data_IF_292679678856
#
_entry.id   IF_292679678856
#
_cell.length_a   1.000
_cell.length_b   1.000
_cell.length_c   1.000
_cell.angle_alpha   90.00
_cell.angle_beta   90.00
_cell.angle_gamma   90.00
#
_symmetry.space_group_name_H-M   'P 1'
#
loop_
_entity.id
_entity.type
_entity.pdbx_description
1 polymer ?
#
# COMPACT_ATOMS: atom_id res chain seq x y z
N UNK A 1 -22.14 -29.18 5.80
CA UNK A 1 -21.56 -28.90 6.60
C UNK A 1 -19.98 -28.37 6.20
N UNK A 2 -19.15 -29.29 6.03
CA UNK A 2 -17.69 -28.58 5.07
C UNK A 2 -17.58 -28.16 4.34
N UNK A 3 -18.79 -28.23 2.90
CA UNK A 3 -19.14 -27.39 2.39
C UNK A 3 -18.81 -25.93 2.09
N UNK A 4 -19.73 -25.71 3.19
CA UNK A 4 -19.88 -24.03 3.98
C UNK A 4 -18.86 -23.33 5.11
N UNK A 5 -18.32 -24.80 5.19
CA UNK A 5 -17.07 -24.31 6.11
C UNK A 5 -15.98 -23.15 5.02
N UNK A 6 -15.61 -24.63 3.41
CA UNK A 6 -14.53 -24.35 2.66
C UNK A 6 -15.08 -22.61 1.92
N UNK A 7 -16.74 -22.97 1.71
CA UNK A 7 -17.31 -21.63 1.06
C UNK A 7 -16.70 -20.32 1.82
N UNK A 8 -17.02 -20.19 3.16
CA UNK A 8 -16.65 -18.90 4.14
C UNK A 8 -15.29 -18.93 4.49
N UNK A 9 -14.55 -19.90 4.39
CA UNK A 9 -12.58 -19.90 4.48
C UNK A 9 -12.21 -18.84 3.20
N UNK A 10 -12.00 -17.62 4.40
CA UNK A 10 -11.03 -16.56 3.52
C UNK A 10 -11.93 -16.00 2.71
N UNK A 11 -13.36 -15.89 2.81
CA UNK A 11 -14.30 -15.08 2.01
C UNK A 11 -14.50 -15.60 0.29
N UNK A 12 -14.57 -14.05 -0.01
CA UNK A 12 -14.57 -14.47 -1.46
C UNK A 12 -13.20 -14.89 -2.36
N UNK A 13 -12.05 -14.79 -1.71
CA UNK A 13 -10.79 -14.95 -2.34
C UNK A 13 -10.94 -16.49 -3.16
N UNK A 14 -9.83 -16.45 -4.23
CA UNK A 14 -9.93 -17.43 -5.39
C UNK A 14 -9.85 -18.82 -4.65
N UNK A 15 -10.50 -19.83 -5.60
CA UNK A 15 -10.41 -21.49 -4.84
C UNK A 15 -8.89 -22.04 -4.81
N UNK A 16 -8.51 -21.36 -6.12
CA UNK A 16 -6.36 -22.08 -5.73
C UNK A 16 -6.20 -21.08 -4.68
N UNK A 17 -6.36 -20.22 -4.49
CA UNK A 17 -5.74 -19.32 -2.93
C UNK A 17 -6.21 -20.16 -1.89
N UNK A 18 -7.57 -20.32 -1.49
CA UNK A 18 -8.18 -20.83 -0.56
C UNK A 18 -7.33 -22.74 -0.86
N UNK A 19 -7.58 -23.51 -1.42
CA UNK A 19 -6.15 -24.46 -1.31
C UNK A 19 -4.92 -24.15 -1.23
N UNK A 20 -4.30 -23.27 -1.57
CA UNK A 20 -3.23 -23.31 -1.47
C UNK A 20 -2.96 -22.83 0.10
N UNK A 21 -3.37 -22.19 0.99
CA UNK A 21 -3.50 -21.86 2.35
C UNK A 21 -3.65 -22.99 2.97
N UNK A 22 -4.92 -23.79 2.61
CA UNK A 22 -5.00 -25.36 3.59
C UNK A 22 -4.03 -26.29 2.82
N UNK A 23 -3.37 -26.29 2.11
CA UNK A 23 -2.30 -26.93 1.64
C UNK A 23 -1.13 -26.56 2.97
N UNK A 24 -0.92 -25.28 2.69
CA UNK A 24 0.36 -24.56 3.49
C UNK A 24 0.27 -24.90 4.78
N UNK A 25 -1.42 -25.04 5.64
CA UNK A 25 -1.38 -25.62 7.26
C UNK A 25 -1.86 -26.79 7.18
N UNK A 26 -1.96 -27.67 6.49
CA UNK A 26 -1.94 -29.42 6.31
C UNK A 26 -0.53 -29.56 6.27
N UNK A 27 0.08 -29.02 5.44
CA UNK A 27 1.50 -29.28 5.02
C UNK A 27 3.01 -29.22 6.25
N UNK A 28 2.50 -27.61 6.99
CA UNK A 28 3.88 -27.55 7.60
C UNK A 28 3.98 -28.57 8.72
N UNK A 29 2.79 -29.07 9.47
CA UNK A 29 3.26 -29.69 10.67
C UNK A 29 3.60 -31.31 10.37
N UNK A 30 3.23 -31.62 9.27
CA UNK A 30 3.72 -32.71 8.50
C UNK A 30 5.31 -32.64 8.54
N UNK A 31 5.78 -31.40 7.52
CA UNK A 31 7.45 -31.29 7.22
C UNK A 31 8.04 -31.23 8.47
N UNK A 32 7.13 -30.26 9.37
CA UNK A 32 8.45 -30.20 10.49
C UNK A 32 8.48 -31.76 11.54
N UNK A 33 7.34 -32.44 11.88
CA UNK A 33 7.66 -33.90 12.26
C UNK A 33 8.74 -34.62 11.31
N UNK A 34 8.74 -34.55 9.95
CA UNK A 34 9.96 -35.04 9.30
C UNK A 34 11.09 -34.49 9.03
N UNK A 35 10.93 -33.41 9.35
CA UNK A 35 12.30 -32.82 9.71
C UNK A 35 13.07 -33.02 11.00
N UNK A 36 12.35 -32.96 12.06
CA UNK A 36 12.45 -32.86 13.48
C UNK A 36 13.25 -34.52 13.58
N UNK A 37 12.60 -35.14 13.06
CA UNK A 37 13.47 -36.51 12.91
C UNK A 37 14.74 -37.11 12.53
N UNK A 38 14.99 -35.63 11.92
CA UNK A 38 16.66 -36.17 10.62
C UNK A 38 17.15 -35.15 10.91
N UNK A 39 17.00 -33.54 11.02
CA UNK A 39 17.93 -32.39 11.26
C UNK A 39 17.50 -32.24 13.09
N UNK A 40 18.46 -31.83 13.50
CA UNK A 40 18.84 -31.25 14.91
C UNK A 40 18.08 -29.79 14.92
N UNK A 41 18.10 -29.04 13.73
CA UNK A 41 17.52 -27.45 13.79
C UNK A 41 16.06 -27.44 12.74
N UNK A 42 15.50 -28.60 12.95
CA UNK A 42 14.48 -28.66 12.29
C UNK A 42 13.43 -27.13 12.27
N UNK A 43 13.76 -26.54 13.40
CA UNK A 43 12.60 -25.35 14.09
C UNK A 43 12.87 -24.24 13.32
N UNK A 44 14.65 -24.27 12.72
CA UNK A 44 15.44 -23.14 11.79
C UNK A 44 14.70 -23.20 10.58
N UNK A 45 14.71 -24.27 10.24
CA UNK A 45 14.75 -24.46 8.93
C UNK A 45 12.82 -24.46 8.41
N UNK A 46 12.32 -25.17 9.37
CA UNK A 46 10.75 -24.85 9.54
C UNK A 46 10.27 -23.08 9.75
N UNK A 47 11.17 -22.56 10.05
CA UNK A 47 10.77 -20.86 10.34
C UNK A 47 11.13 -20.47 9.07
N UNK A 48 12.32 -20.60 8.17
CA UNK A 48 12.32 -19.78 6.85
C UNK A 48 11.03 -20.11 6.13
N UNK A 49 10.40 -22.18 6.28
CA UNK A 49 9.54 -22.02 5.70
C UNK A 49 7.98 -21.36 5.67
N UNK A 50 7.69 -20.97 6.80
CA UNK A 50 6.63 -20.27 6.69
C UNK A 50 6.95 -18.86 7.00
N UNK A 51 8.22 -18.50 7.27
CA UNK A 51 8.67 -17.12 6.37
C UNK A 51 7.78 -16.74 4.98
N UNK A 52 8.41 -17.39 4.10
CA UNK A 52 8.46 -17.35 2.97
C UNK A 52 7.08 -17.94 3.00
N UNK A 53 6.25 -18.30 3.33
CA UNK A 53 4.66 -18.55 3.21
C UNK A 53 3.86 -17.42 3.62
N UNK A 54 4.64 -16.74 4.38
CA UNK A 54 4.06 -15.20 5.17
C UNK A 54 4.10 -14.55 4.35
N UNK A 55 5.73 -14.29 3.45
CA UNK A 55 6.25 -13.45 2.58
C UNK A 55 4.73 -13.74 1.10
N UNK A 56 4.66 -14.79 0.98
CA UNK A 56 3.76 -14.88 -0.31
C UNK A 56 2.12 -14.50 0.16
N UNK A 57 1.91 -15.16 1.05
CA UNK A 57 -0.06 -14.76 1.69
C UNK A 57 0.49 -13.20 1.56
N UNK A 58 1.43 -12.41 2.01
CA UNK A 58 1.21 -10.89 1.48
C UNK A 58 1.21 -10.15 0.37
N UNK A 59 2.49 -10.85 -0.01
CA UNK A 59 2.46 -10.54 -1.87
C UNK A 59 0.98 -10.95 -2.56
N UNK A 60 0.06 -11.80 -2.18
CA UNK A 60 -1.08 -11.91 -2.83
C UNK A 60 -2.54 -10.93 -2.19
N UNK A 61 -1.80 -9.80 -1.81
CA UNK A 61 -2.90 -9.24 -1.02
C UNK A 61 -4.04 -8.51 -1.89
N UNK A 62 -3.66 -8.50 -2.72
CA UNK A 62 -4.89 -8.20 -4.03
C UNK A 62 -6.00 -9.08 -4.34
N UNK A 63 -5.57 -10.47 -4.01
CA UNK A 63 -6.61 -11.57 -4.23
C UNK A 63 -7.41 -11.92 -3.38
N UNK A 64 -6.82 -11.82 -1.91
CA UNK A 64 -7.73 -11.63 -0.60
C UNK A 64 -6.84 -10.69 0.74
N UNK A 65 -7.60 -10.36 1.55
CA UNK A 65 -7.29 -9.60 2.46
C UNK A 65 -6.13 -10.37 3.20
N UNK A 66 -4.95 -10.05 3.89
CA UNK A 66 -3.77 -10.58 4.03
C UNK A 66 -3.89 -11.03 5.30
N UNK A 67 -4.88 -9.72 6.39
CA UNK A 67 -4.60 -10.76 7.72
C UNK A 67 -5.27 -12.07 8.03
N UNK A 68 -6.18 -12.43 7.35
CA UNK A 68 -6.88 -13.64 7.51
C UNK A 68 -6.11 -14.88 7.28
N UNK A 69 -5.27 -15.18 6.19
CA UNK A 69 -4.35 -16.32 6.05
C UNK A 69 -3.12 -16.00 6.54
N UNK A 70 -2.72 -15.14 6.89
CA UNK A 70 -1.04 -14.46 7.66
C UNK A 70 -1.48 -14.63 9.02
N UNK A 71 -2.34 -14.44 9.46
CA UNK A 71 -2.86 -14.80 11.18
C UNK A 71 -2.81 -16.13 11.11
N UNK A 72 -3.71 -16.89 10.16
CA UNK A 72 -3.27 -18.33 11.06
C UNK A 72 -2.37 -19.22 10.41
N UNK A 73 -1.29 -18.66 9.84
CA UNK A 73 0.26 -19.09 9.45
C UNK A 73 0.85 -18.20 10.95
N UNK A 74 0.50 -17.40 11.38
CA UNK A 74 1.45 -16.80 12.56
C UNK A 74 0.91 -17.71 13.59
N UNK A 75 -0.78 -18.15 14.00
CA UNK A 75 -0.85 -19.17 14.86
C UNK A 75 -0.35 -20.30 14.77
N UNK A 76 -0.58 -21.00 13.63
CA UNK A 76 0.28 -22.21 13.19
C UNK A 76 1.70 -22.16 13.39
N UNK A 77 2.69 -21.06 13.82
CA UNK A 77 3.73 -21.09 14.03
C UNK A 77 4.14 -21.14 15.63
N UNK A 78 3.06 -20.56 16.48
CA UNK A 78 2.98 -20.35 17.90
C UNK A 78 2.70 -22.24 18.22
N UNK A 79 1.55 -22.95 17.53
CA UNK A 79 1.13 -24.41 18.02
C UNK A 79 2.11 -25.32 17.44
N UNK A 80 2.90 -25.33 16.19
CA UNK A 80 4.29 -25.41 16.33
C UNK A 80 5.79 -25.74 17.78
N UNK A 81 5.15 -24.32 18.05
CA UNK A 81 6.62 -24.40 19.33
C UNK A 81 7.55 -23.79 18.26
N UNK A 82 7.21 -23.25 17.22
CA UNK A 82 8.61 -22.15 16.29
C UNK A 82 8.67 -21.14 17.32
N UNK A 83 7.79 -20.26 18.20
CA UNK A 83 7.40 -19.57 18.72
C UNK A 83 6.67 -19.38 19.99
N UNK A 84 6.81 -18.65 21.55
CA UNK A 84 6.32 -18.85 22.15
C UNK A 84 5.05 -17.22 22.71
N UNK A 85 4.45 -17.12 23.39
CA UNK A 85 3.93 -15.89 23.79
C UNK A 85 4.74 -14.69 24.26
N UNK A 86 5.30 -15.27 25.23
CA UNK A 86 6.82 -14.57 25.40
C UNK A 86 7.41 -13.73 24.60
N UNK A 87 7.73 -14.56 23.50
CA UNK A 87 8.56 -13.89 22.43
C UNK A 87 7.65 -12.75 22.01
N UNK A 88 6.79 -13.57 21.81
CA UNK A 88 5.41 -12.34 20.69
C UNK A 88 5.47 -10.89 21.51
N UNK A 89 5.38 -11.09 23.54
CA UNK A 89 4.62 -10.00 23.98
C UNK A 89 6.15 -9.23 24.22
N UNK A 90 7.50 -9.91 24.00
CA UNK A 90 8.55 -9.47 23.65
C UNK A 90 8.92 -7.96 23.05
N UNK A 91 8.44 -8.88 21.58
CA UNK A 91 8.80 -8.24 20.07
C UNK A 91 7.49 -7.43 20.34
N UNK A 92 6.55 -7.24 20.45
CA UNK A 92 4.85 -6.07 20.74
C UNK A 92 5.89 -5.28 21.47
N UNK A 93 6.84 -5.23 22.53
CA UNK A 93 7.14 -4.44 24.02
C UNK A 93 8.14 -3.29 23.29
N UNK A 94 9.04 -4.32 21.96
CA UNK A 94 10.18 -3.12 21.80
C UNK A 94 9.90 -2.64 20.41
N UNK A 95 8.64 -3.38 19.82
CA UNK A 95 8.11 -2.42 18.53
C UNK A 95 7.07 -1.60 19.04
N UNK A 96 6.51 -1.36 20.07
CA UNK A 96 5.45 -0.36 20.60
C UNK A 96 4.84 0.99 19.73
N UNK A 97 6.31 1.87 20.01
CA UNK A 97 6.37 2.77 19.43
C UNK A 97 5.73 2.76 17.89
N UNK A 98 6.35 2.17 17.16
CA UNK A 98 5.67 1.88 16.07
C UNK A 98 4.20 1.73 15.62
N UNK A 99 4.19 0.47 16.61
CA UNK A 99 2.52 0.11 16.62
C UNK A 99 1.31 0.97 16.88
N UNK A 100 2.06 1.90 18.08
CA UNK A 100 1.37 2.97 18.16
C UNK A 100 1.02 4.30 17.36
N UNK A 101 2.48 4.49 16.67
CA UNK A 101 2.66 5.24 15.49
C UNK A 101 0.95 4.64 14.39
N UNK A 102 1.45 3.63 14.13
CA UNK A 102 0.32 2.92 12.80
C UNK A 102 -0.73 3.18 13.61
N UNK A 103 -1.09 2.86 14.50
CA UNK A 103 -2.77 3.09 15.35
C UNK A 103 -3.03 4.78 15.51
N UNK A 104 -2.03 5.65 15.56
CA UNK A 104 -2.31 7.09 14.99
C UNK A 104 -2.52 7.26 14.01
N UNK A 105 -1.35 7.34 13.26
CA UNK A 105 -1.89 7.43 11.72
C UNK A 105 -3.28 7.25 11.38
N UNK A 106 -3.61 6.24 11.26
CA UNK A 106 -4.79 5.60 10.93
C UNK A 106 -5.85 6.98 11.46
N UNK A 107 -5.46 6.65 12.90
CA UNK A 107 -7.15 7.45 13.16
C UNK A 107 -6.91 8.81 12.72
N UNK A 108 -5.66 9.35 12.52
CA UNK A 108 -5.02 10.57 11.79
C UNK A 108 -5.84 11.09 10.71
N UNK A 109 -5.90 9.81 9.41
CA UNK A 109 -6.60 9.40 8.37
C UNK A 109 -7.48 10.41 8.06
N UNK A 110 -8.45 9.99 9.31
CA UNK A 110 -9.97 10.46 9.68
C UNK A 110 -10.30 11.93 9.55
N UNK A 111 -9.44 12.53 10.46
CA UNK A 111 -9.43 14.16 10.64
C UNK A 111 -8.90 14.64 9.45
N UNK A 112 -7.62 14.06 8.69
CA UNK A 112 -7.08 14.59 7.79
C UNK A 112 -7.69 14.29 6.04
N UNK A 113 -8.57 13.32 6.08
CA UNK A 113 -9.57 13.58 4.48
C UNK A 113 -9.88 14.20 4.26
N UNK A 114 -10.69 15.13 4.57
CA UNK A 114 -11.68 16.43 4.25
C UNK A 114 -10.48 17.64 3.47
N UNK A 115 -9.32 17.63 4.19
CA UNK A 115 -8.44 18.25 3.67
C UNK A 115 -7.85 18.14 2.76
N UNK A 116 -7.93 17.06 2.47
CA UNK A 116 -6.73 15.94 1.44
C UNK A 116 -7.42 16.21 -0.34
N UNK A 117 -9.22 15.86 0.41
CA UNK A 117 -9.85 15.66 -0.97
C UNK A 117 -10.40 17.45 -1.41
N UNK A 118 -10.05 18.38 -0.61
CA UNK A 118 -10.14 20.16 -1.09
C UNK A 118 -9.06 19.85 -1.51
N UNK A 119 -7.85 19.91 -1.06
CA UNK A 119 -6.63 19.69 -1.91
C UNK A 119 -6.56 19.23 -3.46
N UNK A 120 -6.70 18.04 -3.73
CA UNK A 120 -6.93 17.29 -4.94
C UNK A 120 -7.78 17.52 -5.65
N UNK A 121 -9.26 17.96 -4.94
CA UNK A 121 -10.46 17.88 -6.08
C UNK A 121 -9.94 19.61 -6.27
N UNK A 122 -8.97 20.69 -5.45
CA UNK A 122 -9.14 21.80 -6.02
C UNK A 122 -7.95 22.02 -7.24
N UNK A 123 -7.09 21.15 -7.31
CA UNK A 123 -5.87 20.52 -7.77
C UNK A 123 -7.04 20.34 -9.65
N UNK A 124 -7.64 19.04 -9.45
CA UNK A 124 -7.86 18.64 -10.62
C UNK A 124 -9.19 19.46 -11.40
N UNK A 125 -10.05 20.60 -10.65
CA UNK A 125 -11.08 21.21 -11.36
C UNK A 125 -10.38 23.11 -11.86
N UNK A 126 -8.99 23.35 -10.96
CA UNK A 126 -8.55 24.91 -11.36
C UNK A 126 -7.07 24.91 -12.39
N UNK A 127 -6.52 22.81 -12.66
CA UNK A 127 -5.35 22.89 -13.89
C UNK A 127 -6.17 22.31 -14.89
N UNK A 128 -6.18 23.36 -16.00
CA UNK A 128 -6.50 22.98 -17.06
C UNK A 128 -5.51 22.28 -18.37
N UNK A 129 -4.01 22.01 -18.11
CA UNK A 129 -3.30 21.43 -18.86
C UNK A 129 -3.15 20.32 -18.11
N UNK A 130 -2.97 19.42 -18.38
CA UNK A 130 -2.83 17.42 -18.14
C UNK A 130 -1.43 17.14 -17.38
N UNK A 131 -0.30 17.62 -18.32
CA UNK A 131 0.74 17.89 -17.83
C UNK A 131 1.16 18.32 -16.60
N UNK A 132 0.75 19.90 -16.61
CA UNK A 132 0.55 20.75 -15.33
C UNK A 132 0.41 19.68 -14.04
N UNK A 133 -0.84 19.03 -14.58
CA UNK A 133 -1.55 18.88 -13.62
C UNK A 133 -1.33 17.66 -12.68
N UNK A 134 -0.36 15.97 -13.90
CA UNK A 134 -0.09 15.02 -13.29
C UNK A 134 0.93 15.78 -12.56
N UNK A 135 2.15 16.58 -12.77
CA UNK A 135 3.05 17.24 -11.99
C UNK A 135 2.81 17.67 -11.02
N UNK A 136 1.93 18.58 -10.89
CA UNK A 136 1.32 18.61 -9.29
C UNK A 136 0.46 18.10 -8.51
N UNK A 137 0.39 16.98 -8.94
CA UNK A 137 -0.32 15.84 -8.36
C UNK A 137 0.80 14.62 -7.77
N UNK A 138 1.86 14.51 -8.52
CA UNK A 138 3.39 14.10 -7.92
C UNK A 138 3.58 14.80 -6.56
N UNK A 139 3.67 15.94 -7.14
CA UNK A 139 4.45 17.34 -5.95
C UNK A 139 3.25 17.12 -4.76
N UNK A 140 1.91 17.46 -4.82
CA UNK A 140 1.47 17.38 -3.37
C UNK A 140 1.33 16.01 -2.72
N UNK A 141 1.31 14.98 -3.50
CA UNK A 141 1.45 13.76 -3.40
C UNK A 141 2.66 13.22 -2.34
N UNK A 142 3.53 13.67 -2.97
CA UNK A 142 4.65 13.85 -2.10
C UNK A 142 5.01 14.43 -0.66
N UNK A 143 4.34 15.50 -1.45
CA UNK A 143 4.62 16.54 0.03
C UNK A 143 3.90 16.16 1.12
N UNK A 144 2.29 15.67 1.04
CA UNK A 144 1.57 15.10 1.69
C UNK A 144 1.68 13.88 2.22
N UNK A 145 2.49 12.84 1.66
CA UNK A 145 3.35 11.09 1.76
C UNK A 145 3.91 11.87 2.94
N UNK A 146 4.89 12.68 2.98
CA UNK A 146 5.90 13.11 3.92
C UNK A 146 5.99 13.17 5.09
N UNK A 147 4.41 13.66 5.52
CA UNK A 147 4.08 13.86 6.85
C UNK A 147 3.17 13.06 7.15
N UNK A 148 1.93 12.14 6.24
CA UNK A 148 0.99 11.70 6.65
C UNK A 148 1.06 10.47 5.93
N UNK A 149 1.75 9.54 5.88
CA UNK A 149 2.44 8.35 5.11
C UNK A 149 1.71 7.87 3.59
N UNK A 150 2.10 7.45 2.91
CA UNK A 150 1.44 6.91 1.47
C UNK A 150 -0.03 6.34 1.62
N UNK A 151 -0.10 5.39 2.57
CA UNK A 151 -1.49 4.85 2.24
C UNK A 151 -3.13 5.88 2.39
N UNK A 152 -2.34 6.97 3.39
CA UNK A 152 -3.25 7.85 3.49
C UNK A 152 -3.52 8.18 2.47
N UNK A 153 -2.40 9.51 1.80
CA UNK A 153 -2.69 9.80 0.73
C UNK A 153 -2.80 9.07 -0.51
N UNK A 154 -2.52 7.66 -0.76
CA UNK A 154 -3.03 7.04 -2.00
C UNK A 154 -4.73 6.55 -1.68
N UNK A 155 -5.41 6.44 -0.59
CA UNK A 155 -6.32 5.96 -0.12
C UNK A 155 -7.25 7.33 -0.20
N UNK A 156 -7.21 8.46 -0.42
CA UNK A 156 -7.77 9.96 -0.27
C UNK A 156 -7.24 10.17 -2.19
N UNK A 157 -6.36 9.63 -2.73
CA UNK A 157 -6.04 9.56 -3.86
C UNK A 157 -7.36 9.11 -4.74
N UNK A 158 -7.54 7.70 -4.30
CA UNK A 158 -8.88 6.75 -4.77
C UNK A 158 -9.69 7.28 -4.97
N UNK A 159 -10.13 7.91 -3.83
CA UNK A 159 -11.43 8.83 -3.16
C UNK A 159 -11.80 9.66 -4.34
N UNK A 160 -10.95 10.23 -4.22
CA UNK A 160 -10.93 12.05 -5.76
C UNK A 160 -11.57 11.18 -6.59
N UNK A 161 -10.41 10.38 -7.49
CA UNK A 161 -10.96 9.57 -8.44
C UNK A 161 -12.55 8.66 -8.77
N UNK A 162 -12.22 7.94 -7.94
CA UNK A 162 -13.87 7.60 -7.60
C UNK A 162 -15.15 8.54 -8.18
N UNK A 163 -14.86 9.57 -6.37
CA UNK A 163 -15.95 10.60 -7.20
C UNK A 163 -16.38 11.27 -7.97
N UNK A 164 -15.09 11.61 -8.83
CA UNK A 164 -15.03 11.81 -10.33
C UNK A 164 -15.14 11.05 -11.13
N UNK A 165 -15.33 9.84 -11.28
CA UNK A 165 -15.75 8.78 -11.94
C UNK A 165 -17.10 8.60 -11.77
N UNK A 166 -18.09 8.72 -11.01
CA UNK A 166 -19.04 8.89 -10.72
C UNK A 166 -20.20 9.85 -11.51
N UNK A 167 -19.65 11.64 -10.52
CA UNK A 167 -20.43 12.30 -11.51
C UNK A 167 -20.28 12.48 -13.22
N UNK A 168 -18.53 12.18 -13.81
CA UNK A 168 -18.74 11.82 -14.91
C UNK A 168 -19.91 11.03 -15.72
N UNK A 169 -20.17 9.84 -15.00
CA UNK A 169 -20.73 8.77 -15.51
C UNK A 169 -22.35 9.42 -15.40
N UNK A 170 -22.89 9.90 -14.49
CA UNK A 170 -23.78 10.33 -13.51
C UNK A 170 -24.42 11.72 -14.88
N UNK A 171 -23.70 12.44 -15.86
CA UNK A 171 -23.61 13.42 -16.58
C UNK A 171 -23.89 12.75 -18.13
N UNK A 172 -24.29 11.48 -18.31
CA UNK A 172 -24.50 10.61 -19.57
C UNK A 172 -24.02 10.63 -20.89
N UNK A 173 -22.29 10.52 -20.38
CA UNK A 173 -21.52 11.01 -21.65
C UNK A 173 -21.88 9.50 -22.48
N UNK A 174 -21.12 9.49 -23.84
CA UNK A 174 -20.66 8.15 -24.56
C UNK A 174 -19.82 6.83 -23.96
N UNK A 175 -20.46 6.13 -24.17
CA UNK A 175 -19.00 4.64 -23.73
C UNK A 175 -17.69 5.29 -23.77
N UNK A 176 -17.22 5.96 -25.47
CA UNK A 176 -16.11 6.21 -25.30
C UNK A 176 -15.25 7.29 -24.76
N UNK A 177 -16.14 8.74 -24.02
CA UNK A 177 -15.55 9.28 -23.66
C UNK A 177 -15.70 8.94 -21.90
N UNK A 178 -16.42 7.79 -21.73
CA UNK A 178 -15.99 7.27 -20.07
C UNK A 178 -15.00 6.57 -20.60
N UNK A 179 -14.48 5.50 -21.46
CA UNK A 179 -13.42 5.08 -21.19
C UNK A 179 -12.18 5.79 -21.14
N UNK A 180 -11.89 6.79 -21.64
CA UNK A 180 -10.97 7.92 -22.14
C UNK A 180 -11.06 8.86 -20.51
N UNK A 181 -11.98 8.99 -19.63
CA UNK A 181 -11.90 9.63 -18.76
C UNK A 181 -11.19 8.53 -17.57
N UNK A 182 -11.66 7.36 -17.82
CA UNK A 182 -11.39 6.33 -17.14
C UNK A 182 -9.87 5.98 -17.28
N UNK A 183 -9.24 6.11 -18.26
CA UNK A 183 -7.77 6.05 -18.46
C UNK A 183 -7.17 7.70 -18.21
N UNK A 184 -7.66 8.51 -18.43
CA UNK A 184 -7.32 9.78 -17.36
C UNK A 184 -7.28 9.75 -15.81
N UNK A 185 -8.00 9.17 -15.51
CA UNK A 185 -7.79 8.96 -13.77
C UNK A 185 -7.03 7.86 -13.74
N UNK A 186 -7.23 7.14 -14.47
CA UNK A 186 -6.27 6.15 -14.25
C UNK A 186 -4.31 6.30 -14.23
N UNK A 187 -3.96 7.32 -14.82
CA UNK A 187 -3.04 8.06 -15.09
C UNK A 187 -2.70 8.65 -14.18
N UNK A 188 -3.59 9.56 -13.80
CA UNK A 188 -3.35 10.85 -12.34
C UNK A 188 -3.20 9.69 -11.31
N UNK A 189 -3.41 8.94 -10.94
CA UNK A 189 -3.95 8.19 -9.66
C UNK A 189 -2.07 7.09 -9.35
N UNK A 190 -1.64 6.60 -10.64
CA UNK A 190 -0.54 6.22 -11.17
C UNK A 190 0.52 7.15 -10.63
N UNK A 191 0.46 8.52 -11.49
CA UNK A 191 1.30 9.71 -11.19
C UNK A 191 1.35 9.96 -9.37
N UNK A 192 0.01 9.80 -8.86
CA UNK A 192 -0.13 10.46 -7.39
C UNK A 192 0.52 9.28 -6.60
N UNK A 193 1.00 8.20 -7.25
CA UNK A 193 1.17 6.51 -6.04
C UNK A 193 2.42 7.01 -6.36
N UNK A 194 3.31 7.16 -7.38
CA UNK A 194 4.64 7.57 -7.36
C UNK A 194 4.62 8.92 -6.60
N UNK A 195 3.74 9.75 -6.60
CA UNK A 195 4.36 11.01 -5.79
C UNK A 195 4.42 10.57 -3.95
N UNK A 196 3.55 9.64 -4.19
CA UNK A 196 3.27 9.18 -2.37
C UNK A 196 4.42 8.70 -2.17
N UNK A 197 5.07 7.30 -2.97
CA UNK A 197 6.45 6.56 -2.60
C UNK A 197 7.43 7.85 -2.42
N UNK A 198 7.74 8.74 -3.30
CA UNK A 198 8.84 9.47 -3.28
C UNK A 198 8.79 10.62 -2.21
N UNK A 199 7.79 11.16 -1.73
CA UNK A 199 7.51 11.62 -0.32
C UNK A 199 7.35 10.74 0.86
N UNK A 200 7.37 9.39 0.64
CA UNK A 200 6.98 8.84 2.19
C UNK A 200 8.47 8.21 2.36
N UNK A 201 9.28 8.27 1.90
CA UNK A 201 10.65 7.95 2.33
C UNK A 201 11.47 8.87 2.59
N UNK A 202 11.52 10.34 2.13
CA UNK A 202 11.57 10.90 2.86
C UNK A 202 12.28 11.21 4.35
N UNK A 203 11.10 11.08 4.89
CA UNK A 203 10.77 12.11 6.45
C UNK A 203 10.49 10.31 7.44
N UNK A 204 11.03 10.49 8.53
CA UNK A 204 10.88 9.57 9.63
C UNK A 204 9.28 8.99 9.66
N UNK A 205 8.51 9.94 9.59
CA UNK A 205 7.03 9.25 9.55
C UNK A 205 5.84 9.06 8.42
N UNK A 206 6.80 9.68 7.12
CA UNK A 206 6.48 9.00 5.97
C UNK A 206 6.08 7.53 5.21
N UNK A 207 6.52 6.98 5.93
CA UNK A 207 6.72 5.33 6.29
C UNK A 207 6.94 4.76 7.84
N UNK A 208 6.24 3.49 8.01
CA UNK A 208 6.30 2.98 9.16
C UNK A 208 7.87 2.10 9.56
N UNK A 209 8.53 2.38 8.58
CA UNK A 209 9.77 1.28 8.10
C UNK A 209 10.71 2.59 8.63
N UNK A 210 10.57 3.57 8.58
CA UNK A 210 11.38 4.98 8.42
C UNK A 210 11.61 5.30 10.37
N UNK A 211 10.31 4.84 10.81
CA UNK A 211 10.43 5.41 11.88
C UNK A 211 11.42 3.77 12.75
N UNK A 212 11.21 2.51 12.22
CA UNK A 212 11.80 1.88 13.25
C UNK A 212 13.40 1.88 12.34
N UNK A 213 13.89 1.77 11.38
CA UNK A 213 15.21 2.48 11.08
C UNK A 213 15.82 3.68 11.62
N UNK A 214 14.93 4.67 11.53
CA UNK A 214 15.29 6.36 12.67
C UNK A 214 15.71 5.50 13.96
N UNK A 215 15.11 4.68 14.71
CA UNK A 215 14.68 4.24 15.80
C UNK A 215 16.24 3.44 16.49
N UNK A 216 16.66 2.84 15.31
CA UNK A 216 17.83 1.74 15.40
C UNK A 216 19.22 2.74 15.19
N UNK A 217 18.52 3.85 14.62
CA UNK A 217 20.11 4.54 13.69
C UNK A 217 20.17 5.62 15.00
N UNK A 218 19.06 5.69 15.97
CA UNK A 218 19.26 6.90 16.82
C UNK A 218 19.09 8.07 16.25
N UNK A 219 18.24 8.32 14.92
CA UNK A 219 17.88 9.62 14.46
C UNK A 219 16.68 9.68 14.94
N UNK A 220 16.91 11.23 14.78
CA UNK A 220 15.46 12.18 15.11
C UNK A 220 14.79 12.29 13.64
N UNK A 221 13.77 12.99 13.82
CA UNK A 221 13.45 14.02 12.90
C UNK A 221 14.00 14.31 11.69
N UNK A 222 14.66 15.60 12.07
CA UNK A 222 15.23 16.30 11.63
C UNK A 222 16.47 15.47 10.59
N UNK A 223 17.22 15.06 12.02
CA UNK A 223 18.83 13.80 11.47
C UNK A 223 18.55 13.13 10.46
N UNK A 224 17.25 12.55 10.19
CA UNK A 224 16.74 10.95 9.25
C UNK A 224 16.07 12.08 7.93
N UNK A 225 15.87 12.99 7.90
CA UNK A 225 15.29 13.43 6.69
C UNK A 225 17.07 14.31 5.90
N UNK A 226 17.59 14.70 6.46
CA UNK A 226 19.24 15.49 6.14
C UNK A 226 19.91 13.88 5.79
N UNK A 227 20.15 12.77 6.78
CA UNK A 227 20.48 11.79 6.31
C UNK A 227 19.94 11.27 4.92
N UNK A 228 18.41 10.83 4.37
CA UNK A 228 17.97 10.57 3.68
C UNK A 228 18.11 11.86 2.49
N UNK A 229 18.25 12.99 2.38
CA UNK A 229 18.05 13.82 1.54
C UNK A 229 19.09 13.62 0.76
N UNK A 230 20.50 13.06 0.48
CA UNK A 230 21.26 13.17 -0.70
C UNK A 230 20.42 11.91 -1.49
N UNK A 231 19.95 10.92 -1.23
CA UNK A 231 19.48 9.55 -2.69
C UNK A 231 17.97 10.50 -2.18
N UNK A 232 16.63 10.64 -1.59
CA UNK A 232 15.20 10.92 -2.04
C UNK A 232 15.64 12.03 -2.78
N UNK A 233 15.98 13.25 -2.87
CA UNK A 233 16.11 14.38 -3.63
C UNK A 233 16.19 14.21 -5.19
N UNK A 234 17.48 12.93 -5.29
CA UNK A 234 17.60 13.23 -6.67
C UNK A 234 16.60 11.83 -7.12
N UNK A 235 16.10 11.16 -6.42
CA UNK A 235 14.91 10.20 -6.63
C UNK A 235 13.86 10.62 -7.09
N UNK A 236 13.62 12.14 -6.17
CA UNK A 236 12.34 12.65 -6.24
C UNK A 236 12.57 13.89 -7.81
N UNK A 237 13.34 14.21 -7.91
CA UNK A 237 13.48 14.96 -9.33
C UNK A 237 13.35 14.01 -10.41
N UNK A 238 14.14 13.26 -10.65
CA UNK A 238 14.08 11.69 -11.45
C UNK A 238 12.56 11.24 -11.81
N UNK A 239 11.79 11.05 -10.56
CA UNK A 239 10.71 10.46 -10.36
C UNK A 239 9.65 11.67 -11.39
N UNK A 240 9.77 13.09 -10.43
CA UNK A 240 8.59 14.25 -10.99
C UNK A 240 9.14 14.38 -12.95
N UNK A 241 10.46 14.76 -12.92
CA UNK A 241 10.71 14.08 -14.57
C UNK A 241 10.32 13.12 -15.71
N UNK A 242 10.16 11.99 -14.86
CA UNK A 242 9.65 10.86 -15.81
C UNK A 242 8.34 10.83 -15.86
N UNK A 243 7.40 11.01 -14.56
CA UNK A 243 6.07 11.46 -15.06
C UNK A 243 5.64 12.59 -16.06
N UNK A 244 7.17 13.61 -16.02
CA UNK A 244 6.64 14.68 -17.01
C UNK A 244 6.89 13.81 -18.34
N UNK A 245 8.24 13.08 -18.54
CA UNK A 245 8.12 12.74 -19.51
C UNK A 245 7.17 11.60 -20.77
N UNK A 246 6.65 10.69 -19.48
CA UNK A 246 5.29 10.04 -19.59
C UNK A 246 4.25 10.97 -20.41
N UNK A 247 3.91 11.91 -19.90
CA UNK A 247 2.47 12.85 -20.37
C UNK A 247 3.30 13.20 -21.59
N UNK A 248 4.29 13.71 -21.64
CA UNK A 248 4.82 14.73 -22.52
C UNK A 248 5.19 13.24 -24.12
N UNK A 249 5.26 12.39 -23.79
CA UNK A 249 5.46 11.41 -25.24
C UNK A 249 4.05 10.56 -25.17
N UNK A 250 3.44 10.74 -24.30
CA UNK A 250 1.95 10.40 -24.13
C UNK A 250 2.06 8.54 -24.26
N UNK A 251 2.81 7.95 -23.34
CA UNK A 251 3.41 6.69 -22.88
C UNK A 251 2.08 6.27 -21.55
N UNK A 252 2.32 4.99 -22.26
CA UNK A 252 0.82 3.98 -21.31
C UNK A 252 -0.02 4.60 -21.30
N UNK A 253 -0.92 5.31 -22.31
CA UNK A 253 -2.34 5.37 -22.71
C UNK A 253 -2.38 7.29 -22.63
N UNK A 254 -3.30 7.48 -24.02
CA UNK A 254 -3.60 8.82 -24.17
C UNK A 254 -5.27 8.99 -23.39
N UNK A 255 -4.73 9.66 -21.99
CA UNK A 255 -6.20 9.73 -21.59
C UNK A 255 -6.72 10.79 -21.74
N UNK A 256 -7.85 10.98 -22.15
CA UNK A 256 -8.25 12.25 -22.44
C UNK A 256 -7.63 13.74 -21.70
N UNK A 257 -7.71 14.74 -22.10
CA UNK A 257 -8.12 16.03 -21.28
C UNK A 257 -9.31 16.27 -20.79
N UNK A 258 -9.75 16.52 -19.44
CA UNK A 258 -10.27 16.86 -19.10
C UNK A 258 -10.88 18.00 -19.73
N UNK A 259 -12.61 18.12 -20.53
CA UNK A 259 -13.16 18.71 -21.05
C UNK A 259 -13.93 20.02 -20.67
N UNK A 260 -14.03 21.31 -20.91
CA UNK A 260 -14.31 22.24 -19.98
C UNK A 260 -15.90 22.10 -19.80
N UNK A 261 -16.71 21.17 -20.31
CA UNK A 261 -17.90 20.95 -19.70
C UNK A 261 -17.83 20.02 -18.53
N UNK A 262 -16.52 19.33 -18.05
CA UNK A 262 -16.29 18.40 -17.28
C UNK A 262 -16.11 19.43 -15.84
N UNK A 263 -15.81 20.07 -16.02
CA UNK A 263 -15.25 21.09 -14.74
C UNK A 263 -16.02 22.29 -14.64
N UNK A 264 -17.34 22.37 -14.98
CA UNK A 264 -18.40 23.03 -14.59
C UNK A 264 -19.55 22.17 -13.99
N UNK A 265 -19.52 21.06 -13.48
CA UNK A 265 -19.86 19.60 -12.51
C UNK A 265 -18.73 19.63 -11.21
#
# INVERSE_FOLDING_TARGET
MLLNFYNNFLGEAPKWYKNLIIIFLASNPLIYIFLSNIISEAGFIMGWIILAQFILTLAMALNCYPLQPGGLIAIQSVLMGLTNTKNIYHEVELNLKVILLLVFMVAGIYFMKDFLLYIFTKLLVNVKNKRTLSVLFVISAAVLSAFLDALTVTAVLIAVAVGFYYVFQEAKKSESDLDQFKSFLRNLLMHGAVGTALGGVSTIVGEPQNLLIGSIAGWNFLEFFIQMLPISFPVFIFGILTCYLIEKFKLFGDGAELSDDLRLV
#
